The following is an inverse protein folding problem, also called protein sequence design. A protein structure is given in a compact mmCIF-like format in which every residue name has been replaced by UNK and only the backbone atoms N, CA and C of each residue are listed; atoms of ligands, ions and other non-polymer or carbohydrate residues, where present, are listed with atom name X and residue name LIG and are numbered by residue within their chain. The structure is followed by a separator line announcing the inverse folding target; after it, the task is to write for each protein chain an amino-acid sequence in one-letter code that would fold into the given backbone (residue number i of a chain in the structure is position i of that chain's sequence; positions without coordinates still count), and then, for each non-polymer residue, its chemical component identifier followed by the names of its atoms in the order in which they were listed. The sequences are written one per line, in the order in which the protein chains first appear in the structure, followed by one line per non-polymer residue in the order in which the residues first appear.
data_IF_588318436869
#
_entry.id   IF_588318436869
#
_cell.length_a   1.000
_cell.length_b   1.000
_cell.length_c   1.000
_cell.angle_alpha   90.00
_cell.angle_beta   90.00
_cell.angle_gamma   90.00
#
_symmetry.space_group_name_H-M   'P 1'
#
loop_
_entity.id
_entity.type
_entity.pdbx_description
1 polymer ?
#
# COMPACT_ATOMS: atom_id res chain seq x y z
N UNK A 1 7.33 -11.56 10.82
CA UNK A 1 6.35 -10.97 10.75
C UNK A 1 4.82 -11.79 11.07
N UNK A 2 4.47 -10.73 11.94
CA UNK A 2 2.80 -11.09 11.81
C UNK A 2 1.84 -11.31 10.72
N UNK A 3 0.75 -11.96 11.22
CA UNK A 3 -0.39 -11.69 10.50
C UNK A 3 -0.95 -10.26 9.97
N UNK A 4 -0.79 -9.54 11.17
CA UNK A 4 -1.01 -7.85 10.72
C UNK A 4 -0.23 -7.38 10.93
N UNK A 5 -0.11 -5.94 10.11
CA UNK A 5 1.28 -5.03 10.04
C UNK A 5 0.41 -3.98 9.56
N UNK A 6 0.85 -2.88 10.28
CA UNK A 6 0.74 -1.59 9.66
C UNK A 6 1.83 -0.36 9.29
N UNK A 7 1.69 0.56 8.25
CA UNK A 7 2.92 1.29 7.98
C UNK A 7 2.35 2.78 8.67
N UNK A 8 3.77 3.49 8.74
CA UNK A 8 3.84 4.67 9.50
C UNK A 8 5.11 5.43 9.00
N UNK A 9 5.34 7.01 9.56
CA UNK A 9 6.23 7.26 9.50
C UNK A 9 7.09 7.67 10.50
N UNK A 10 7.92 6.93 10.49
CA UNK A 10 8.46 6.82 12.22
C UNK A 10 7.18 5.90 13.13
N UNK A 11 6.96 6.62 14.12
CA UNK A 11 5.74 6.53 15.58
C UNK A 11 5.07 7.39 14.98
N UNK A 12 4.37 8.27 14.14
CA UNK A 12 3.48 9.33 13.46
C UNK A 12 2.40 8.46 12.34
N UNK A 13 1.51 8.22 12.23
CA UNK A 13 0.55 7.56 11.15
C UNK A 13 0.43 9.02 10.32
N UNK A 14 0.61 8.67 9.12
CA UNK A 14 0.16 9.54 8.00
C UNK A 14 -1.07 9.71 7.85
N UNK A 15 -1.66 8.78 8.26
CA UNK A 15 -3.31 9.01 7.46
C UNK A 15 -4.32 10.16 8.77
N UNK A 16 -3.39 9.61 9.98
CA UNK A 16 -4.33 10.84 11.16
C UNK A 16 -3.46 11.94 12.17
N UNK A 17 -2.06 11.56 11.85
CA UNK A 17 -1.14 12.17 12.83
C UNK A 17 -0.70 11.68 14.02
N UNK A 18 -1.91 10.21 14.50
CA UNK A 18 -1.76 9.42 15.87
C UNK A 18 -0.44 9.53 16.00
N UNK A 19 0.16 9.64 16.88
CA UNK A 19 1.29 9.01 17.61
C UNK A 19 1.47 7.74 17.94
N UNK A 20 2.00 6.79 18.10
CA UNK A 20 2.12 5.79 18.71
C UNK A 20 3.26 4.61 19.18
N UNK A 21 3.52 5.16 20.98
CA UNK A 21 3.88 4.44 21.39
C UNK A 21 4.42 3.00 21.03
N UNK A 22 5.73 2.04 21.14
CA UNK A 22 6.05 1.33 21.06
C UNK A 22 5.61 0.49 22.17
N UNK A 23 5.37 -1.17 22.13
CA UNK A 23 5.12 -2.01 23.10
C UNK A 23 4.30 -1.39 24.41
N UNK A 24 2.93 -0.50 23.89
CA UNK A 24 1.90 0.23 24.57
C UNK A 24 0.67 0.51 23.90
N UNK A 25 -0.32 -0.31 24.85
CA UNK A 25 -1.81 -0.25 24.45
C UNK A 25 -2.33 1.42 24.06
N UNK A 26 -2.62 1.52 22.17
CA UNK A 26 -2.84 2.47 21.66
C UNK A 26 -4.23 2.63 21.63
N UNK A 27 -4.92 3.08 21.74
CA UNK A 27 -6.42 3.31 21.63
C UNK A 27 -6.60 4.49 20.47
N UNK A 28 -8.01 4.38 19.32
CA UNK A 28 -8.90 5.23 19.05
C UNK A 28 -9.07 6.17 19.58
N UNK A 29 -9.07 7.29 18.59
CA UNK A 29 -9.91 8.49 19.33
C UNK A 29 -11.47 8.42 18.75
N UNK A 30 -11.34 7.85 17.85
CA UNK A 30 -12.78 8.06 17.89
C UNK A 30 -13.29 6.42 16.74
N UNK A 31 -14.23 5.81 17.76
CA UNK A 31 -14.63 4.43 17.29
C UNK A 31 -16.04 4.23 17.65
N UNK A 32 -16.65 3.72 16.34
CA UNK A 32 -17.74 3.21 16.56
C UNK A 32 -18.14 1.60 16.13
N UNK A 33 -18.41 1.30 17.59
CA UNK A 33 -18.73 -0.75 17.16
C UNK A 33 -20.26 -0.61 16.09
N UNK A 34 -20.64 0.12 15.94
CA UNK A 34 -21.97 -0.08 14.81
C UNK A 34 -21.96 0.73 13.65
N UNK A 35 -21.06 1.58 13.23
CA UNK A 35 -20.53 1.98 11.60
C UNK A 35 -20.40 0.66 10.78
N UNK A 36 -21.59 0.87 9.72
CA UNK A 36 -20.99 -0.21 8.85
C UNK A 36 -20.56 0.82 7.73
N UNK A 37 -21.07 1.87 7.20
CA UNK A 37 -20.51 2.33 5.93
C UNK A 37 -18.96 2.86 5.93
N UNK A 38 -18.42 2.56 4.81
CA UNK A 38 -16.57 2.47 4.83
C UNK A 38 -16.19 3.77 5.12
N UNK A 39 -16.96 5.18 5.16
CA UNK A 39 -16.13 6.41 5.61
C UNK A 39 -16.51 6.77 7.30
N UNK A 40 -17.62 6.25 8.10
CA UNK A 40 -17.98 6.18 8.77
C UNK A 40 -17.47 5.51 9.92
N UNK A 41 -16.80 3.92 9.66
CA UNK A 41 -15.85 3.30 10.64
C UNK A 41 -14.81 3.88 10.50
N UNK A 42 -14.32 4.15 11.61
CA UNK A 42 -13.48 5.03 12.18
C UNK A 42 -12.26 4.52 13.19
N UNK A 43 -11.24 4.58 13.45
CA UNK A 43 -10.17 3.92 14.53
C UNK A 43 -9.15 3.58 13.64
N UNK A 44 -8.24 2.82 14.46
CA UNK A 44 -6.91 2.71 13.82
C UNK A 44 -6.97 1.50 12.88
N UNK A 45 -6.03 2.28 11.33
CA UNK A 45 -6.02 1.17 9.99
C UNK A 45 -4.59 0.17 10.35
N UNK A 46 -5.20 -1.08 9.83
CA UNK A 46 -3.96 -1.95 9.79
C UNK A 46 -3.80 -2.77 8.57
N UNK A 47 -3.19 -3.75 8.45
CA UNK A 47 -3.53 -4.54 6.75
C UNK A 47 -2.72 -6.03 7.39
N UNK A 48 -2.77 -6.29 6.49
CA UNK A 48 -1.99 -8.02 6.23
C UNK A 48 -0.88 -7.70 5.43
N UNK A 49 0.01 -8.81 5.98
CA UNK A 49 1.10 -9.03 5.16
C UNK A 49 1.26 -9.24 3.35
N UNK A 50 0.14 -9.83 3.27
CA UNK A 50 -0.01 -9.95 1.88
C UNK A 50 -1.14 -8.87 1.20
N UNK A 51 -1.26 -7.54 1.72
CA UNK A 51 -2.49 -6.77 1.01
C UNK A 51 -1.63 -5.73 1.48
N UNK A 52 -0.39 -5.12 2.21
CA UNK A 52 0.05 -4.00 2.79
C UNK A 52 1.24 -3.41 1.75
N UNK A 53 1.39 -3.91 0.65
CA UNK A 53 2.00 -3.47 -0.29
C UNK A 53 1.12 -2.07 -1.15
N UNK A 54 -0.35 -2.17 -1.16
CA UNK A 54 -0.95 -0.99 -1.67
C UNK A 54 -0.57 0.12 -0.34
N UNK A 55 -0.28 -0.48 0.42
CA UNK A 55 -0.63 1.09 2.03
C UNK A 55 0.67 1.59 1.59
N UNK A 56 1.97 1.23 1.58
CA UNK A 56 3.27 1.41 1.89
C UNK A 56 3.93 2.88 1.24
N UNK A 57 2.83 3.47 0.58
CA UNK A 57 2.95 4.96 0.60
C UNK A 57 2.73 5.61 1.74
N UNK A 58 1.95 5.21 2.79
CA UNK A 58 1.84 5.94 4.11
C UNK A 58 2.95 5.41 4.88
N UNK A 59 4.21 5.43 5.05
CA UNK A 59 4.83 5.40 6.14
C UNK A 59 6.20 4.71 5.42
N UNK A 60 7.13 4.94 5.98
CA UNK A 60 9.21 4.43 5.98
C UNK A 60 9.11 3.35 6.97
N UNK A 61 8.41 2.95 7.85
CA UNK A 61 8.36 2.11 9.00
C UNK A 61 7.47 0.94 8.61
N UNK A 62 7.67 -0.71 8.93
CA UNK A 62 6.64 -1.30 9.13
C UNK A 62 6.60 -1.80 10.41
N UNK A 63 5.48 -2.42 11.06
CA UNK A 63 5.48 -2.63 12.79
C UNK A 63 4.30 -3.75 12.68
N UNK A 64 4.71 -4.96 13.13
CA UNK A 64 4.25 -5.86 13.33
C UNK A 64 3.10 -5.61 14.55
N UNK A 65 1.65 -6.01 14.39
CA UNK A 65 0.35 -5.60 15.20
C UNK A 65 0.22 -6.89 15.80
N UNK A 66 -0.05 -6.31 17.31
CA UNK A 66 -0.51 -7.28 18.14
C UNK A 66 -2.25 -6.46 18.63
N UNK A 67 -3.09 -7.59 18.34
CA UNK A 67 -4.57 -7.00 19.23
C UNK A 67 -4.41 -7.52 20.00
N UNK A 68 -5.11 -6.91 21.64
CA UNK A 68 -5.40 -6.85 22.63
C UNK A 68 -6.61 -7.92 22.24
N UNK A 69 -6.56 -8.53 23.68
CA UNK A 69 -7.98 -9.47 23.89
C UNK A 69 -9.52 -9.13 23.85
N UNK A 70 -9.48 -7.88 24.22
CA UNK A 70 -10.57 -7.10 24.07
C UNK A 70 -10.73 -5.95 22.73
N UNK A 71 -9.72 -6.22 21.79
CA UNK A 71 -10.34 -5.49 20.30
C UNK A 71 -11.39 -5.87 19.93
N UNK A 72 -12.06 -4.55 19.37
CA UNK A 72 -12.72 -4.70 17.93
C UNK A 72 -12.33 -4.73 16.96
N UNK A 73 -12.32 -5.74 15.88
CA UNK A 73 -11.81 -5.18 14.86
C UNK A 73 -12.87 -5.39 13.65
N UNK A 74 -12.67 -4.29 12.78
CA UNK A 74 -13.75 -4.04 11.73
C UNK A 74 -13.25 -4.26 10.13
N UNK A 75 -13.27 -5.30 9.54
CA UNK A 75 -12.80 -4.77 7.72
C UNK A 75 -13.71 -3.88 7.36
N UNK A 76 -12.87 -2.79 6.36
CA UNK A 76 -13.44 -1.70 5.89
C UNK A 76 -13.86 -2.68 4.27
N UNK A 77 -15.09 -2.13 3.62
CA UNK A 77 -15.67 -2.25 2.98
C UNK A 77 -14.86 -1.75 1.72
N UNK A 78 -15.45 -2.24 0.27
CA UNK A 78 -14.95 -1.67 -0.66
C UNK A 78 -13.39 -0.85 -1.02
N UNK A 79 -12.63 -1.33 -0.89
CA UNK A 79 -11.40 -1.33 -0.47
C UNK A 79 -10.59 -1.72 -1.95
N UNK A 80 -9.82 -1.00 -2.80
CA UNK A 80 -8.83 -1.56 -3.43
C UNK A 80 -7.99 -2.81 -2.98
N UNK A 81 -7.68 -3.05 -1.40
CA UNK A 81 -7.37 -4.66 -1.10
C UNK A 81 -8.80 -5.53 -0.58
N UNK A 82 -9.71 -5.82 -1.02
CA UNK A 82 -10.60 -7.02 -0.77
C UNK A 82 -10.01 -7.99 0.64
N UNK A 83 -10.11 -7.53 1.80
CA UNK A 83 -9.65 -8.35 2.65
C UNK A 83 -8.06 -7.55 3.14
N UNK A 84 -8.25 -6.50 2.80
CA UNK A 84 -6.70 -5.92 3.16
C UNK A 84 -6.77 -4.76 3.90
N UNK A 85 -7.64 -4.27 4.62
CA UNK A 85 -7.83 -3.39 5.53
C UNK A 85 -8.80 -2.99 6.62
N UNK A 86 -8.11 -3.00 7.49
CA UNK A 86 -9.61 -3.27 8.76
C UNK A 86 -8.64 -1.68 9.96
N UNK A 87 -9.90 -1.85 10.56
CA UNK A 87 -9.40 -0.45 11.64
C UNK A 87 -9.96 -1.53 13.21
N UNK A 88 -9.64 -0.36 14.23
CA UNK A 88 -9.29 -1.64 15.34
C UNK A 88 -10.18 -0.05 16.42
N UNK A 89 -10.48 -0.32 17.51
CA UNK A 89 -10.75 0.55 18.71
C UNK A 89 -8.96 0.70 19.38
N UNK A 90 -8.28 -0.47 19.40
CA UNK A 90 -6.80 -0.86 19.79
C UNK A 90 -5.85 -1.57 19.32
N UNK A 91 -4.53 -1.10 19.10
CA UNK A 91 -3.66 -2.02 19.28
C UNK A 91 -2.10 -1.95 20.03
N UNK A 92 -1.38 -3.27 19.89
CA UNK A 92 -0.25 -2.80 20.18
C UNK A 92 0.90 -2.77 19.15
N UNK A 93 1.67 -2.06 19.04
CA UNK A 93 2.69 -2.20 17.99
C UNK A 93 4.20 -2.31 18.08
N UNK A 94 4.46 -3.40 17.76
CA UNK A 94 5.99 -3.82 18.04
C UNK A 94 6.98 -4.18 17.12
N UNK A 95 8.39 -4.52 16.47
CA UNK A 95 9.07 -4.62 15.78
C UNK A 95 9.12 -3.33 14.73
N UNK A 96 9.49 -2.24 15.01
CA UNK A 96 9.73 -1.47 13.56
C UNK A 96 10.85 -1.96 13.02
N UNK A 97 10.51 -2.08 11.39
CA UNK A 97 11.01 -2.45 10.53
C UNK A 97 11.19 -1.18 9.43
N UNK A 98 12.24 -0.69 9.27
CA UNK A 98 12.49 0.46 7.97
C UNK A 98 12.20 -0.18 6.94
N UNK A 99 11.36 0.26 5.69
CA UNK A 99 11.11 0.09 4.83
C UNK A 99 12.20 0.06 3.39
N UNK A 100 12.92 -0.72 3.05
CA UNK A 100 13.98 -0.91 2.17
C UNK A 100 13.66 -1.90 0.95
N UNK A 101 14.52 -1.66 -0.14
CA UNK A 101 14.49 -2.14 -1.27
C UNK A 101 13.90 -3.86 -1.44
N UNK A 102 14.79 -4.69 -0.14
CA UNK A 102 14.69 -6.19 0.14
C UNK A 102 13.37 -6.54 0.78
N UNK A 103 12.88 -5.61 1.55
CA UNK A 103 12.17 -5.43 2.21
C UNK A 103 10.84 -5.97 1.09
N UNK A 104 11.10 -4.96 0.76
CA UNK A 104 9.50 -4.66 -0.50
C UNK A 104 9.66 -5.93 -1.48
N UNK A 105 10.76 -5.44 -2.12
CA UNK A 105 10.74 -6.66 -2.78
C UNK A 105 9.53 -7.81 -2.34
N UNK A 106 10.14 -8.60 -0.98
CA UNK A 106 9.55 -9.73 -0.08
C UNK A 106 8.04 -9.46 -0.25
N UNK A 107 7.63 -8.81 0.40
CA UNK A 107 6.25 -7.97 0.43
C UNK A 107 5.28 -8.38 -1.09
N UNK A 108 5.80 -7.68 -2.28
CA UNK A 108 5.98 -8.29 -3.07
C UNK A 108 5.45 -9.52 -3.21
N UNK A 109 6.39 -10.46 -3.46
CA UNK A 109 6.77 -11.69 -3.55
C UNK A 109 5.56 -12.23 -2.72
N UNK A 110 5.21 -11.79 -1.99
CA UNK A 110 3.80 -12.62 -0.58
C UNK A 110 2.98 -12.04 -1.15
N UNK A 111 2.56 -10.97 -1.99
CA UNK A 111 1.58 -10.14 -1.71
C UNK A 111 0.13 -10.91 -2.96
N UNK A 112 -0.93 -10.83 -2.51
CA UNK A 112 -1.97 -11.26 -2.63
C UNK A 112 -3.21 -10.34 -3.31
N UNK A 113 -3.16 -9.63 -3.96
CA UNK A 113 -3.55 -7.98 -3.94
C UNK A 113 -4.18 -8.58 -5.60
N UNK A 114 -5.90 -8.31 -5.75
CA UNK A 114 -6.39 -8.26 -6.95
C UNK A 114 -5.41 -7.62 -8.08
N UNK A 115 -5.86 -7.86 -9.31
CA UNK A 115 -5.03 -7.56 -10.43
C UNK A 115 -5.15 -6.25 -10.97
N UNK A 116 -5.96 -5.47 -11.01
CA UNK A 116 -6.36 -4.13 -10.83
C UNK A 116 -5.86 -3.44 -9.96
N UNK A 117 -5.23 -4.05 -8.85
CA UNK A 117 -4.32 -2.97 -7.73
C UNK A 117 -3.79 -2.90 -7.63
N UNK A 118 -3.04 -4.26 -8.58
CA UNK A 118 -1.23 -4.46 -9.14
C UNK A 118 -0.86 -2.69 -10.00
N UNK A 119 -1.70 -1.79 -10.38
CA UNK A 119 -1.66 -1.20 -11.13
C UNK A 119 -1.12 0.42 -10.46
N UNK A 120 -2.21 0.29 -9.68
CA UNK A 120 -1.68 1.60 -8.07
C UNK A 120 -0.51 1.36 -7.42
N UNK A 121 -0.14 0.01 -7.23
CA UNK A 121 1.01 -0.51 -6.30
C UNK A 121 2.04 -0.57 -7.62
N UNK A 122 2.26 0.19 -8.64
CA UNK A 122 3.34 0.27 -9.44
C UNK A 122 3.91 1.25 -9.50
N UNK A 123 2.99 2.81 -9.51
CA UNK A 123 2.50 3.85 -9.13
C UNK A 123 3.28 4.17 -7.56
N UNK A 124 2.98 3.61 -6.85
CA UNK A 124 3.51 3.63 -5.12
C UNK A 124 5.02 3.42 -5.09
N UNK A 125 5.29 1.97 -5.55
CA UNK A 125 6.52 1.39 -5.88
C UNK A 125 7.56 2.87 -6.53
N UNK A 126 7.19 3.54 -7.64
CA UNK A 126 7.81 4.21 -8.16
C UNK A 126 7.99 5.47 -7.44
N UNK A 127 6.71 6.33 -6.58
CA UNK A 127 7.00 7.46 -5.84
C UNK A 127 7.62 7.23 -4.47
N UNK A 128 7.94 5.82 -3.84
CA UNK A 128 8.45 6.10 -2.75
C UNK A 128 10.29 5.47 -2.94
N UNK A 129 10.59 5.11 -4.70
CA UNK A 129 11.28 4.28 -5.18
C UNK A 129 12.23 3.09 -5.20
N UNK A 130 11.29 2.36 -4.75
CA UNK A 130 11.24 0.80 -4.58
C UNK A 130 11.88 0.10 -5.92
N UNK A 131 12.64 0.93 -6.84
CA UNK A 131 12.56 -0.24 -8.09
C UNK A 131 13.11 -1.09 -8.20
N UNK A 132 13.33 -2.20 -7.21
CA UNK A 132 13.44 -3.57 -7.52
C UNK A 132 12.32 -4.49 -7.57
N UNK A 133 11.49 -4.03 -6.26
CA UNK A 133 9.87 -4.05 -6.76
C UNK A 133 9.22 -4.03 -7.71
N UNK A 134 9.09 -2.93 -8.22
CA UNK A 134 8.50 -1.83 -9.21
C UNK A 134 9.05 -2.79 -10.61
N UNK A 135 10.31 -3.07 -11.33
CA UNK A 135 10.82 -4.04 -12.00
C UNK A 135 10.45 -5.07 -12.58
N UNK A 136 10.60 -5.40 -10.98
CA UNK A 136 10.22 -7.28 -11.09
C UNK A 136 8.09 -7.76 -11.36
N UNK A 137 7.40 -6.10 -10.87
CA UNK A 137 5.92 -6.03 -10.92
C UNK A 137 6.02 -5.86 -12.65
N UNK A 138 6.58 -4.54 -13.36
CA UNK A 138 6.61 -4.86 -14.36
C UNK A 138 6.72 -6.14 -15.26
N UNK A 139 7.92 -7.15 -14.89
CA UNK A 139 8.32 -7.96 -15.64
C UNK A 139 7.52 -9.10 -15.47
N UNK A 140 6.63 -9.35 -14.54
CA UNK A 140 5.75 -9.89 -13.90
C UNK A 140 4.29 -10.53 -14.68
N UNK A 141 4.11 -8.82 -14.87
CA UNK A 141 2.22 -8.72 -14.64
C UNK A 141 2.10 -7.86 -15.67
N UNK A 142 2.89 -6.98 -16.22
CA UNK A 142 2.96 -6.29 -17.90
C UNK A 142 3.60 -7.26 -18.81
N UNK A 143 2.67 -7.50 -19.96
CA UNK A 143 3.09 -8.07 -21.63
C UNK A 143 1.44 -7.00 -22.33
N UNK A 144 2.36 -7.10 -24.01
CA UNK A 144 1.65 -6.40 -25.11
C UNK A 144 0.13 -6.31 -24.83
N UNK A 145 -0.45 -7.26 -24.23
CA UNK A 145 -2.02 -7.24 -24.34
C UNK A 145 -2.62 -6.33 -23.16
N UNK A 146 -1.91 -5.92 -22.05
CA UNK A 146 -2.09 -5.41 -21.09
C UNK A 146 -1.43 -3.96 -20.71
N UNK A 147 -0.69 -3.89 -21.35
CA UNK A 147 0.27 -2.67 -21.33
C UNK A 147 -0.68 -1.56 -21.24
N UNK A 148 -1.46 -1.22 -22.11
CA UNK A 148 -2.30 0.02 -22.48
C UNK A 148 -3.51 0.48 -21.57
N UNK A 149 -3.22 -0.76 -20.57
CA UNK A 149 -4.25 -0.42 -19.33
C UNK A 149 -3.48 0.06 -18.46
N UNK A 150 -1.91 -0.63 -18.02
CA UNK A 150 -1.14 -0.01 -17.22
C UNK A 150 -0.73 1.45 -17.05
N UNK A 151 -0.50 1.79 -18.76
CA UNK A 151 -0.57 3.41 -18.93
C UNK A 151 -1.62 4.19 -18.49
N UNK A 152 -2.65 3.31 -18.58
CA UNK A 152 -4.05 4.62 -18.27
C UNK A 152 -4.10 4.88 -16.76
N UNK A 153 -3.96 3.81 -15.95
CA UNK A 153 -4.11 3.54 -14.65
C UNK A 153 -3.12 4.24 -14.27
N UNK A 154 -1.83 3.91 -14.34
CA UNK A 154 -0.85 4.24 -13.87
C UNK A 154 -0.99 6.33 -13.86
N UNK A 155 -1.12 6.59 -15.35
CA UNK A 155 -1.42 7.74 -15.16
C UNK A 155 -2.61 8.30 -14.82
N UNK A 156 -4.14 7.75 -14.38
CA UNK A 156 -4.75 8.20 -13.83
C UNK A 156 -4.24 8.29 -12.38
N UNK A 157 -3.35 7.33 -11.98
CA UNK A 157 -3.21 7.88 -10.18
C UNK A 157 -2.08 9.18 -9.88
N UNK A 158 -2.15 9.69 -10.95
CA UNK A 158 -1.78 11.30 -10.99
C UNK A 158 -2.44 11.79 -9.90
N UNK A 159 -3.61 11.82 -9.85
CA UNK A 159 -4.88 12.63 -9.59
C UNK A 159 -4.59 12.19 -8.21
N UNK A 160 -3.95 11.40 -7.81
CA UNK A 160 -4.57 11.04 -5.88
C UNK A 160 -3.01 11.40 -5.45
N UNK A 161 -1.92 11.96 -6.18
CA UNK A 161 -0.54 12.57 -5.63
C UNK A 161 -1.07 13.66 -5.43
N UNK A 162 -1.48 13.85 -4.01
CA UNK A 162 -2.05 14.99 -3.26
C UNK A 162 -0.84 15.90 -2.67
N UNK A 163 0.26 15.28 -2.48
CA UNK A 163 1.17 15.77 -1.48
C UNK A 163 2.52 16.47 -2.47
N UNK A 164 2.30 16.15 -3.64
CA UNK A 164 3.05 16.79 -4.50
C UNK A 164 4.60 16.08 -4.33
N UNK A 165 4.52 15.17 -3.79
CA UNK A 165 5.53 13.85 -3.85
C UNK A 165 5.61 12.72 -5.24
N UNK A 166 6.68 12.97 -5.75
CA UNK A 166 6.61 11.93 -6.95
C UNK A 166 7.38 11.08 -6.72
N UNK A 167 8.50 11.45 -6.37
CA UNK A 167 9.59 10.54 -6.55
C UNK A 167 10.04 9.94 -8.07
N UNK A 168 10.28 9.01 -8.42
CA UNK A 168 10.45 8.25 -9.73
C UNK A 168 9.40 7.98 -10.40
N UNK A 169 7.72 8.66 -10.45
CA UNK A 169 6.80 8.22 -10.66
C UNK A 169 6.90 8.93 -12.44
N UNK A 170 7.83 9.78 -12.66
CA UNK A 170 7.81 10.43 -14.37
C UNK A 170 8.56 9.52 -14.61
N UNK A 171 9.50 8.81 -14.42
CA UNK A 171 10.69 7.84 -14.84
C UNK A 171 10.34 6.61 -14.93
N UNK A 172 9.47 6.03 -14.46
CA UNK A 172 8.18 4.71 -14.74
C UNK A 172 7.09 4.71 -15.60
N UNK A 173 6.53 6.47 -15.52
CA UNK A 173 6.06 6.80 -17.06
C UNK A 173 6.27 6.73 -18.19
N UNK A 174 7.73 7.26 -18.31
CA UNK A 174 8.59 7.36 -19.33
C UNK A 174 9.14 5.70 -19.87
N UNK A 175 9.38 5.01 -18.49
CA UNK A 175 9.38 3.48 -19.01
C UNK A 175 8.80 2.45 -19.72
N UNK A 176 7.02 2.84 -19.37
CA UNK A 176 6.26 2.28 -19.79
C UNK A 176 5.88 2.83 -20.92
N UNK A 177 5.78 4.29 -21.67
CA UNK A 177 5.43 4.84 -22.91
C UNK A 177 6.36 4.54 -23.79
N UNK A 178 7.92 4.07 -23.70
CA UNK A 178 8.58 3.45 -24.20
C UNK A 178 8.30 1.91 -24.60
N UNK A 179 8.10 1.11 -23.57
CA UNK A 179 7.57 -0.13 -24.22
C UNK A 179 6.17 -0.14 -25.31
N UNK A 180 5.51 0.80 -25.16
CA UNK A 180 4.46 1.06 -26.04
C UNK A 180 4.94 1.55 -27.63
N UNK A 181 5.79 2.07 -27.51
CA UNK A 181 6.63 2.85 -28.67
C UNK A 181 7.26 1.40 -29.65
N UNK A 182 8.23 0.73 -28.32
CA UNK A 182 8.99 -0.36 -29.03
C UNK A 182 7.95 -1.70 -29.96
N UNK A 183 6.41 -1.16 -29.22
CA UNK A 183 5.32 -2.45 -29.37
C UNK A 183 5.21 -2.20 -31.06
N UNK A 184 4.66 -0.17 -31.66
CA UNK A 184 4.44 -0.45 -32.42
C UNK A 184 5.45 -0.25 -33.68
N UNK A 185 6.90 -0.46 -33.14
CA UNK A 185 7.93 -0.10 -34.49
C UNK A 185 8.07 -2.00 -34.59
N UNK A 186 7.70 -2.54 -33.85
CA UNK A 186 8.57 -4.47 -34.03
C UNK A 186 6.67 -5.03 -34.81
N UNK A 187 5.55 -4.31 -35.28
CA UNK A 187 4.48 -4.54 -36.36
C UNK A 187 4.46 -3.34 -37.46
N UNK A 188 5.70 -2.38 -37.59
CA UNK A 188 5.94 -1.82 -38.79
C UNK A 188 6.96 -2.65 -39.93
#
# INVERSE_FOLDING_TARGET
MSKYVRVMDGTVSNASGLNTPIGEVVEARDWDPNATERDDIKGINFSTEESILRWIRRGDTIYDVILPKDAEVKKVPGTFTPNGLFRTNKIILVNPVKLNQDLVLDLYNRSNLPEKTYHDVLAILAIRGFTKAADKLIKDKINDDNLDIYIDDYIAFENDINDGVYGLYYEYKEKLLNMKNRKINLFD
#
